data_IF_534297725632
#
_entry.id   IF_534297725632
#
_cell.length_a   1.000
_cell.length_b   1.000
_cell.length_c   1.000
_cell.angle_alpha   90.00
_cell.angle_beta   90.00
_cell.angle_gamma   90.00
#
_symmetry.space_group_name_H-M   'P 1'
#
loop_
_entity.id
_entity.type
_entity.pdbx_description
1 polymer ?
#
# COMPACT_ATOMS: atom_id res chain seq x y z
N UNK A 1 -4.51 -6.90 -18.06
CA UNK A 1 -3.59 -7.57 -18.01
C UNK A 1 -3.62 -7.71 -16.22
N UNK A 2 -2.91 -8.81 -15.60
CA UNK A 2 -3.31 -8.71 -14.35
C UNK A 2 -1.44 -8.63 -13.91
N UNK A 3 -1.23 -8.36 -12.62
CA UNK A 3 0.29 -8.09 -12.57
C UNK A 3 0.58 -9.19 -11.69
N UNK A 4 1.72 -9.68 -11.93
CA UNK A 4 2.00 -10.86 -11.45
C UNK A 4 2.56 -10.44 -9.48
N UNK A 5 2.30 -11.55 -8.85
CA UNK A 5 2.48 -11.94 -7.65
C UNK A 5 3.97 -11.12 -7.59
N UNK A 6 5.16 -11.99 -8.27
CA UNK A 6 6.51 -11.70 -7.95
C UNK A 6 6.98 -10.35 -8.20
N UNK A 7 6.32 -9.48 -8.84
CA UNK A 7 6.36 -8.03 -9.28
C UNK A 7 5.91 -7.31 -8.15
N UNK A 8 5.08 -7.89 -7.70
CA UNK A 8 4.26 -7.12 -6.62
C UNK A 8 4.76 -7.17 -5.19
N UNK A 9 5.50 -8.25 -4.70
CA UNK A 9 6.04 -8.85 -3.38
C UNK A 9 7.13 -7.84 -3.40
N UNK A 10 6.83 -7.10 -1.75
CA UNK A 10 7.91 -6.30 -1.81
C UNK A 10 7.69 -5.23 -1.60
N UNK A 11 6.29 -4.87 -2.16
CA UNK A 11 6.26 -3.62 -2.49
C UNK A 11 4.47 -3.20 -2.10
N UNK A 12 4.04 -4.46 -1.33
CA UNK A 12 2.64 -4.03 -0.35
C UNK A 12 2.39 -3.13 0.72
N UNK A 13 3.58 -3.00 1.20
CA UNK A 13 3.93 -1.92 2.21
C UNK A 13 3.57 -0.39 1.37
N UNK A 14 4.21 -0.13 0.81
CA UNK A 14 4.20 1.28 -0.38
C UNK A 14 2.43 1.54 -0.81
N UNK A 15 1.89 0.40 -1.36
CA UNK A 15 0.82 0.62 -1.94
C UNK A 15 -0.16 0.85 -0.82
N UNK A 16 0.23 0.38 0.57
CA UNK A 16 -0.92 0.87 1.26
C UNK A 16 -1.07 1.47 1.92
N UNK A 17 0.24 2.23 2.05
CA UNK A 17 1.00 3.61 2.81
C UNK A 17 0.35 4.66 1.50
N UNK A 18 0.81 4.78 0.72
CA UNK A 18 -0.01 5.47 -0.54
C UNK A 18 -1.25 6.13 -0.45
N UNK A 19 -2.20 4.56 -0.09
CA UNK A 19 -3.31 4.93 0.07
C UNK A 19 -3.85 5.72 1.29
N UNK A 20 -2.79 5.47 2.48
CA UNK A 20 -3.17 6.30 3.71
C UNK A 20 -2.57 8.03 3.72
N UNK A 21 -1.81 8.23 2.75
CA UNK A 21 -1.60 9.59 1.81
C UNK A 21 -2.55 10.22 1.79
N UNK A 22 -3.45 9.76 1.25
CA UNK A 22 -4.52 10.59 0.58
C UNK A 22 -5.59 10.95 1.36
N UNK A 23 -5.79 9.55 2.80
CA UNK A 23 -6.89 10.11 4.00
C UNK A 23 -6.26 8.60 4.95
N UNK A 24 -7.23 9.19 6.12
CA UNK A 24 -7.61 7.77 6.63
C UNK A 24 -8.34 7.02 5.55
N UNK A 25 -8.18 5.27 6.07
CA UNK A 25 -9.57 4.84 5.88
C UNK A 25 -9.14 3.32 6.09
N UNK A 26 -10.22 2.78 5.72
CA UNK A 26 -10.12 1.05 6.28
C UNK A 26 -10.19 -0.03 5.26
N UNK A 27 -9.93 -1.44 5.67
CA UNK A 27 -9.66 -2.57 4.85
C UNK A 27 -10.11 -2.16 3.48
N UNK A 28 -11.30 -2.56 3.58
CA UNK A 28 -12.50 -2.64 2.31
C UNK A 28 -11.96 -1.01 1.48
N UNK A 29 -12.04 -0.47 2.16
CA UNK A 29 -11.89 0.45 1.26
C UNK A 29 -10.68 0.90 0.21
N UNK A 30 -9.70 0.57 1.13
CA UNK A 30 -7.82 0.60 0.79
C UNK A 30 -8.17 -0.23 -0.58
N UNK A 31 -8.43 -1.57 -0.46
CA UNK A 31 -8.47 -2.83 -1.29
C UNK A 31 -9.59 -1.94 -2.76
N UNK A 32 -11.04 -1.63 -2.23
CA UNK A 32 -11.07 -0.73 -3.25
C UNK A 32 -10.86 0.33 -4.02
N UNK A 33 -9.45 0.94 -3.71
CA UNK A 33 -9.34 1.84 -4.08
C UNK A 33 -7.91 1.71 -4.68
N UNK A 34 -7.63 0.46 -4.33
CA UNK A 34 -6.30 -0.29 -4.83
C UNK A 34 -6.81 -0.69 -6.24
N UNK A 35 -8.02 -1.53 -6.45
CA UNK A 35 -8.71 -2.25 -7.41
C UNK A 35 -8.76 -1.23 -8.84
N UNK A 36 -9.73 -0.19 -8.15
CA UNK A 36 -9.80 1.37 -8.95
C UNK A 36 -8.63 1.74 -9.43
N UNK A 37 -7.53 2.00 -8.79
CA UNK A 37 -6.25 2.46 -9.38
C UNK A 37 -5.55 1.98 -10.20
N UNK A 38 -5.75 0.50 -10.06
CA UNK A 38 -4.93 -0.10 -11.03
C UNK A 38 -6.01 -0.96 -12.20
N UNK A 39 -7.01 -0.12 -12.41
CA UNK A 39 -8.11 -0.59 -13.74
C UNK A 39 -8.57 -1.82 -13.42
N UNK A 40 -8.42 -2.58 -12.34
CA UNK A 40 -8.95 -3.27 -11.84
C UNK A 40 -8.21 -4.59 -12.02
N UNK A 41 -6.53 -4.62 -12.32
CA UNK A 41 -5.88 -5.43 -12.73
C UNK A 41 -5.24 -5.95 -10.99
N UNK A 42 -5.58 -5.33 -9.96
CA UNK A 42 -4.97 -5.80 -9.00
C UNK A 42 -5.84 -5.50 -7.43
N UNK A 43 -5.69 -6.05 -6.67
CA UNK A 43 -6.25 -6.14 -5.49
C UNK A 43 -5.52 -6.66 -4.35
N UNK A 44 -5.35 -6.41 -3.26
CA UNK A 44 -4.59 -7.51 -1.76
C UNK A 44 -5.66 -8.53 -1.61
N UNK A 45 -4.99 -9.79 -1.63
CA UNK A 45 -6.13 -10.76 -0.35
C UNK A 45 -6.03 -10.08 0.56
N UNK A 46 -7.78 -10.64 1.53
CA UNK A 46 -7.63 -9.90 2.54
C UNK A 46 -6.29 -10.29 3.50
N UNK A 47 -6.09 -11.87 3.78
CA UNK A 47 -5.11 -12.02 4.62
C UNK A 47 -4.06 -11.47 4.69
N UNK A 48 -3.52 -10.83 3.25
CA UNK A 48 -2.08 -10.60 2.65
C UNK A 48 -2.27 -9.04 3.27
N UNK A 49 -3.53 -8.26 3.37
CA UNK A 49 -4.00 -7.04 3.37
C UNK A 49 -3.84 -6.67 5.39
N UNK A 50 -4.47 -7.31 5.86
CA UNK A 50 -4.55 -7.17 7.35
C UNK A 50 -3.42 -8.37 7.56
N UNK A 51 -1.86 -8.80 7.44
CA UNK A 51 -0.99 -8.79 7.83
C UNK A 51 -0.46 -7.61 7.88
N UNK A 52 -0.22 -6.84 6.72
CA UNK A 52 0.31 -6.12 6.36
C UNK A 52 0.08 -4.74 7.39
N UNK A 53 -1.08 -4.92 7.64
CA UNK A 53 -1.30 -3.71 8.32
C UNK A 53 -0.83 -3.85 9.94
N UNK A 54 -1.00 -5.27 10.90
CA UNK A 54 0.04 -5.87 11.66
C UNK A 54 1.18 -5.07 11.51
N UNK A 55 1.78 -5.66 10.58
CA UNK A 55 3.25 -5.35 10.76
C UNK A 55 3.74 -3.92 10.67
N UNK A 56 2.84 -3.24 9.63
CA UNK A 56 2.92 -1.76 9.68
C UNK A 56 2.87 -1.04 10.80
N UNK A 57 1.40 -1.58 11.50
CA UNK A 57 1.47 -0.91 13.14
C UNK A 57 2.25 -1.41 14.23
N UNK A 58 2.77 -2.58 13.93
CA UNK A 58 3.80 -2.70 14.96
C UNK A 58 5.35 -2.06 14.57
N UNK A 59 5.52 -1.78 13.72
CA UNK A 59 6.53 -0.89 13.40
C UNK A 59 6.26 0.57 13.51
N UNK A 60 5.07 1.37 13.89
CA UNK A 60 5.02 2.45 14.45
C UNK A 60 4.70 3.38 12.88
N UNK A 61 4.17 2.88 11.63
CA UNK A 61 3.82 3.35 10.36
C UNK A 61 2.86 3.69 10.53
N UNK A 62 1.98 3.12 10.82
CA UNK A 62 0.69 3.47 10.73
C UNK A 62 -0.32 2.98 12.29
N UNK A 63 -1.09 4.23 12.59
CA UNK A 63 -2.02 3.99 14.02
C UNK A 63 -3.61 3.63 13.30
N UNK A 64 -4.27 3.14 14.46
CA UNK A 64 -5.62 2.78 14.43
C UNK A 64 -6.66 3.66 15.26
N UNK A 65 -7.78 3.11 14.52
CA UNK A 65 -8.95 3.58 15.54
C UNK A 65 -10.11 3.36 15.02
N UNK A 66 -11.33 3.34 15.58
CA UNK A 66 -12.46 3.16 15.54
C UNK A 66 -13.42 4.40 14.91
N UNK A 67 -13.89 3.37 13.64
CA UNK A 67 -14.79 4.70 13.16
C UNK A 67 -16.62 5.29 14.30
N UNK A 68 -16.87 6.18 13.80
CA UNK A 68 -17.81 6.46 15.03
C UNK A 68 -19.24 6.37 13.95
N UNK A 69 -19.33 5.03 13.40
CA UNK A 69 -20.85 4.78 12.70
C UNK A 69 -21.71 4.50 13.38
N UNK A 70 -22.80 5.34 13.08
CA UNK A 70 -24.34 5.58 14.09
C UNK A 70 -24.92 3.46 13.73
N UNK A 71 -24.64 3.32 12.49
CA UNK A 71 -25.79 1.85 12.42
C UNK A 71 -24.86 0.96 11.72
N UNK A 72 -24.67 -0.52 12.30
CA UNK A 72 -24.15 -1.50 12.09
C UNK A 72 -22.57 -1.39 12.35
N UNK A 73 -22.13 -2.76 12.24
CA UNK A 73 -20.76 -2.51 12.76
C UNK A 73 -19.66 -1.51 12.33
N UNK A 74 -18.75 -1.10 13.52
CA UNK A 74 -18.11 0.08 13.30
C UNK A 74 -16.61 -0.77 12.35
N UNK A 75 -16.01 0.57 11.87
CA UNK A 75 -14.62 0.51 11.04
C UNK A 75 -13.91 0.55 11.76
N UNK A 76 -12.50 -0.14 11.57
CA UNK A 76 -11.22 0.15 12.08
C UNK A 76 -10.78 1.11 11.24
N UNK A 77 -10.55 2.44 11.35
CA UNK A 77 -9.31 3.10 10.39
C UNK A 77 -8.16 2.93 10.69
N UNK A 78 -7.57 3.46 9.71
CA UNK A 78 -5.59 3.50 9.89
C UNK A 78 -5.42 4.68 9.20
N UNK A 79 -4.48 5.30 10.19
CA UNK A 79 -3.74 6.38 9.93
C UNK A 79 -2.23 6.72 9.89
N UNK A 80 -1.75 6.83 9.08
CA UNK A 80 -0.51 6.97 8.56
C UNK A 80 0.55 8.06 9.56
N UNK A 81 1.57 7.62 9.80
CA UNK A 81 2.62 7.89 10.93
C UNK A 81 3.26 9.19 10.03
N UNK A 82 4.17 10.06 10.70
CA UNK A 82 5.11 11.23 10.08
C UNK A 82 6.57 9.57 9.97
N UNK A 83 6.66 8.35 10.15
CA UNK A 83 7.39 7.56 10.31
C UNK A 83 6.78 6.68 9.21
N UNK A 84 5.70 6.70 8.81
CA UNK A 84 4.71 5.83 7.40
C UNK A 84 5.24 6.49 6.49
N UNK A 85 5.37 8.08 6.80
CA UNK A 85 4.96 9.30 5.48
C UNK A 85 7.04 8.82 4.85
N UNK A 86 7.54 8.67 5.61
CA UNK A 86 9.10 8.66 5.46
C UNK A 86 9.30 7.10 4.61
N UNK A 87 9.19 6.16 5.37
CA UNK A 87 9.25 4.76 4.71
C UNK A 87 8.68 4.86 2.87
N UNK A 88 7.15 5.27 3.33
CA UNK A 88 6.84 5.50 1.69
C UNK A 88 7.72 6.80 0.87
N UNK A 89 8.47 7.61 1.54
CA UNK A 89 9.13 8.33 0.08
C UNK A 89 10.50 7.38 -0.04
N UNK A 90 11.00 6.42 0.97
CA UNK A 90 11.96 6.00 0.75
C UNK A 90 11.75 5.05 -0.48
N UNK A 91 10.81 4.18 0.12
CA UNK A 91 10.22 3.36 -1.13
C UNK A 91 9.70 3.65 -2.44
N UNK A 92 9.47 4.47 -2.64
CA UNK A 92 9.14 5.60 -3.61
C UNK A 92 10.29 6.20 -4.68
N UNK A 93 11.50 6.32 -4.08
CA UNK A 93 12.42 6.93 -4.87
C UNK A 93 13.27 5.21 -4.86
N UNK A 94 13.41 4.15 -4.32
CA UNK A 94 13.86 3.00 -4.53
C UNK A 94 13.40 2.80 -5.41
N UNK A 95 12.14 2.31 -5.95
CA UNK A 95 11.26 1.84 -6.99
C UNK A 95 11.86 2.66 -8.26
N UNK A 96 11.46 4.15 -8.19
CA UNK A 96 12.10 5.20 -9.61
C UNK A 96 13.51 5.05 -9.71
N UNK A 97 14.08 4.63 -8.95
CA UNK A 97 15.97 4.17 -9.15
C UNK A 97 15.72 2.64 -9.57
N UNK A 98 15.14 1.90 -9.60
CA UNK A 98 14.70 0.55 -10.01
C UNK A 98 14.47 0.42 -11.68
N UNK A 99 13.28 1.38 -11.84
CA UNK A 99 12.75 1.34 -12.77
C UNK A 99 13.86 2.09 -14.12
N UNK A 100 14.58 2.84 -13.47
CA UNK A 100 15.39 3.57 -14.40
C UNK A 100 16.81 2.69 -14.77
N UNK A 101 17.22 1.78 -14.01
CA UNK A 101 18.22 1.02 -13.53
C UNK A 101 17.54 -0.11 -14.48
N UNK A 102 16.40 -1.04 -14.30
CA UNK A 102 16.05 -2.18 -14.74
C UNK A 102 15.45 -1.82 -16.60
N UNK A 103 14.86 -0.85 -16.74
CA UNK A 103 15.40 -0.42 -17.80
C UNK A 103 16.52 -0.18 -18.80
N UNK A 104 17.89 0.77 -18.31
CA UNK A 104 18.95 0.73 -18.84
C UNK A 104 19.34 -1.20 -19.42
N UNK A 105 19.27 -1.89 -18.11
CA UNK A 105 19.45 -3.19 -18.22
C UNK A 105 18.62 -3.91 -19.71
N UNK A 106 17.95 -3.92 -19.46
CA UNK A 106 16.83 -4.45 -20.44
C UNK A 106 16.64 -4.01 -21.78
N UNK A 107 17.06 -2.80 -21.76
CA UNK A 107 17.16 -2.50 -23.18
C UNK A 107 18.65 -2.92 -24.16
N UNK A 108 19.44 -3.22 -23.00
CA UNK A 108 21.07 -3.62 -23.12
C UNK A 108 22.02 -2.85 -23.85
N UNK A 109 21.96 -1.30 -23.34
CA UNK A 109 22.15 -0.41 -23.96
C UNK A 109 24.11 -0.82 -23.36
N UNK A 110 24.80 -0.36 -24.48
CA UNK A 110 26.36 0.03 -23.95
C UNK A 110 26.84 1.07 -23.34
#
# INVERSE_FOLDING_TARGET
MTIRADVIRGHTDAVILAQLLRRDSYGYEINKTIETCSGGDFVLKEATLYTAFRRLEDGGYITSYWGDEAVGARRKYYKITEKGRELYRQARAEWDASVRILNALLEGEA
#
